data_IF_045842913271
#
_entry.id   IF_045842913271
#
_cell.length_a   1.000
_cell.length_b   1.000
_cell.length_c   1.000
_cell.angle_alpha   90.00
_cell.angle_beta   90.00
_cell.angle_gamma   90.00
#
_symmetry.space_group_name_H-M   'P 1'
#
loop_
_entity.id
_entity.type
_entity.pdbx_description
1 polymer ?
#
# COMPACT_ATOMS: atom_id res chain seq x y z
N UNK A 1 -26.14 -0.47 -18.02
CA UNK A 1 -26.82 -1.88 -17.85
C UNK A 1 -27.45 -1.33 -16.19
N UNK A 2 -29.01 -1.55 -16.40
CA UNK A 2 -29.77 -1.73 -14.95
C UNK A 2 -29.26 -2.27 -14.20
N UNK A 3 -29.23 -2.13 -13.00
CA UNK A 3 -28.75 -2.66 -11.44
C UNK A 3 -30.40 -3.45 -11.25
N UNK A 4 -30.14 -4.34 -11.27
CA UNK A 4 -31.89 -5.48 -11.09
C UNK A 4 -31.53 -5.22 -9.10
N UNK A 5 -32.74 -4.30 -9.22
CA UNK A 5 -33.12 -4.23 -7.40
C UNK A 5 -33.58 -5.64 -7.06
N UNK A 6 -33.21 -6.06 -6.08
CA UNK A 6 -33.31 -6.97 -5.64
C UNK A 6 -34.65 -6.84 -4.57
N UNK A 7 -35.87 -8.13 -5.06
CA UNK A 7 -36.91 -8.10 -3.95
C UNK A 7 -36.78 -8.37 -3.15
N UNK A 8 -38.43 -7.69 -2.19
CA UNK A 8 -39.04 -7.79 -0.86
C UNK A 8 -38.23 -9.26 0.12
N UNK A 9 -38.39 -10.04 -0.63
CA UNK A 9 -38.03 -11.39 -0.07
C UNK A 9 -36.72 -11.99 -0.31
N UNK A 10 -35.81 -11.14 -1.77
CA UNK A 10 -34.67 -11.67 -1.48
C UNK A 10 -33.91 -10.48 -0.67
N UNK A 11 -34.07 -9.14 -0.09
CA UNK A 11 -33.75 -8.42 0.90
C UNK A 11 -33.70 -8.95 2.23
N UNK A 12 -34.69 -9.46 2.52
CA UNK A 12 -35.05 -10.14 3.91
C UNK A 12 -34.60 -11.67 3.85
N UNK A 13 -33.89 -12.53 2.86
CA UNK A 13 -33.41 -13.31 3.07
C UNK A 13 -31.56 -13.15 3.76
N UNK A 14 -31.20 -11.97 2.82
CA UNK A 14 -29.97 -11.96 3.03
C UNK A 14 -29.68 -11.38 4.18
N UNK A 15 -30.89 -9.94 4.36
CA UNK A 15 -30.48 -9.58 6.43
C UNK A 15 -30.52 -10.56 7.47
N UNK A 16 -31.67 -11.50 6.84
CA UNK A 16 -31.61 -12.86 7.64
C UNK A 16 -30.28 -13.42 7.75
N UNK A 17 -29.97 -13.89 6.60
CA UNK A 17 -28.32 -14.77 6.70
C UNK A 17 -27.05 -13.94 7.07
N UNK A 18 -27.29 -12.44 6.98
CA UNK A 18 -26.14 -11.64 7.29
C UNK A 18 -26.54 -11.70 9.22
N UNK A 19 -28.01 -11.77 9.59
CA UNK A 19 -27.78 -11.40 11.15
C UNK A 19 -27.73 -12.50 11.90
N UNK A 20 -28.10 -14.04 11.38
CA UNK A 20 -27.21 -15.45 11.83
C UNK A 20 -25.94 -15.62 12.06
N UNK A 21 -25.09 -14.76 10.81
CA UNK A 21 -23.49 -14.86 10.53
C UNK A 21 -23.05 -14.26 11.74
N UNK A 22 -23.80 -12.83 12.28
CA UNK A 22 -23.21 -11.49 13.05
C UNK A 22 -23.64 -12.28 13.97
N UNK A 23 -24.82 -13.27 14.85
CA UNK A 23 -25.11 -13.50 15.76
C UNK A 23 -24.20 -15.00 16.11
N UNK A 24 -23.36 -15.87 15.11
CA UNK A 24 -22.78 -16.34 15.45
C UNK A 24 -21.48 -16.57 15.62
N UNK A 25 -20.74 -15.13 14.97
CA UNK A 25 -19.60 -14.29 14.92
C UNK A 25 -19.60 -13.64 16.70
N UNK A 26 -20.94 -13.20 17.36
CA UNK A 26 -21.04 -12.51 18.74
C UNK A 26 -20.46 -13.91 19.54
N UNK A 27 -20.94 -15.42 19.25
CA UNK A 27 -21.29 -16.27 20.30
C UNK A 27 -20.02 -17.08 20.55
N UNK A 28 -19.07 -17.16 18.81
CA UNK A 28 -17.50 -17.49 18.74
C UNK A 28 -16.59 -16.12 19.09
N UNK A 29 -16.82 -15.54 19.38
CA UNK A 29 -15.74 -14.51 20.13
C UNK A 29 -16.49 -14.21 21.79
N UNK A 30 -17.30 -14.62 22.46
CA UNK A 30 -17.88 -14.98 23.29
C UNK A 30 -17.23 -16.12 24.38
N UNK A 31 -17.02 -17.12 23.23
CA UNK A 31 -16.35 -18.47 23.74
C UNK A 31 -15.25 -18.20 23.66
N UNK A 32 -14.51 -17.63 22.66
CA UNK A 32 -12.60 -17.33 22.82
C UNK A 32 -12.10 -16.92 23.65
N UNK A 33 -13.22 -15.82 24.32
CA UNK A 33 -12.90 -15.07 25.34
C UNK A 33 -12.83 -15.04 26.58
N UNK A 34 -14.23 -16.58 26.86
CA UNK A 34 -14.22 -17.31 28.18
C UNK A 34 -12.92 -18.48 27.77
N UNK A 35 -12.64 -19.01 27.01
CA UNK A 35 -11.44 -19.89 26.49
C UNK A 35 -10.15 -19.22 26.94
N UNK A 36 -10.12 -17.79 26.53
CA UNK A 36 -8.90 -17.44 27.55
C UNK A 36 -8.77 -17.39 28.69
N UNK A 37 -9.93 -16.93 29.77
CA UNK A 37 -10.24 -16.45 30.77
C UNK A 37 -10.18 -18.23 31.81
N UNK A 38 -10.32 -19.13 31.16
CA UNK A 38 -10.44 -20.29 31.59
C UNK A 38 -8.75 -20.81 31.34
N UNK A 39 -7.76 -20.37 30.75
CA UNK A 39 -6.55 -20.29 30.41
C UNK A 39 -6.36 -21.93 29.21
N UNK A 40 -7.09 -21.98 28.31
CA UNK A 40 -7.68 -23.10 27.45
C UNK A 40 -6.85 -22.87 26.08
N UNK A 41 -5.88 -21.18 25.73
CA UNK A 41 -4.75 -20.95 24.73
C UNK A 41 -3.63 -20.98 25.41
N UNK A 42 -2.32 -21.52 25.04
CA UNK A 42 -1.02 -21.92 24.99
C UNK A 42 -0.24 -20.10 25.23
N UNK A 43 0.70 -20.36 25.59
CA UNK A 43 1.55 -18.85 25.70
C UNK A 43 1.20 -17.80 24.67
N UNK A 44 1.65 -16.95 25.35
CA UNK A 44 1.64 -15.65 24.55
C UNK A 44 3.06 -15.65 23.73
N UNK A 45 3.19 -15.35 21.78
CA UNK A 45 3.73 -15.30 21.30
C UNK A 45 3.79 -14.27 20.21
N UNK A 46 4.89 -14.02 19.40
CA UNK A 46 4.73 -12.81 18.49
C UNK A 46 4.90 -13.36 17.62
N UNK A 47 4.14 -12.42 16.24
CA UNK A 47 3.83 -13.38 15.18
C UNK A 47 3.48 -11.90 14.17
N UNK A 48 3.20 -12.22 12.88
CA UNK A 48 2.97 -11.56 12.05
C UNK A 48 1.78 -11.64 10.89
N UNK A 49 0.78 -10.72 10.99
CA UNK A 49 0.00 -11.16 10.22
C UNK A 49 0.15 -10.64 8.69
N UNK A 50 0.02 -12.04 7.71
CA UNK A 50 0.30 -12.19 6.45
C UNK A 50 -0.81 -12.22 5.54
N UNK A 51 -2.02 -12.04 5.93
CA UNK A 51 -3.41 -12.33 5.50
C UNK A 51 -4.77 -11.71 5.99
N UNK A 52 -5.49 -11.30 5.56
CA UNK A 52 -6.46 -10.73 6.63
C UNK A 52 -7.88 -11.33 5.65
N UNK A 53 -8.53 -12.04 6.08
CA UNK A 53 -9.91 -12.33 5.68
C UNK A 53 -11.20 -12.33 6.37
N UNK A 54 -11.29 -10.70 6.47
CA UNK A 54 -12.54 -10.33 6.80
C UNK A 54 -12.49 -10.51 8.57
N UNK A 55 -13.22 -12.07 9.16
CA UNK A 55 -13.08 -12.00 10.81
C UNK A 55 -11.94 -12.72 11.29
N UNK A 56 -10.82 -13.31 10.10
CA UNK A 56 -9.88 -14.10 10.46
C UNK A 56 -8.76 -14.05 10.22
N UNK A 57 -7.91 -13.78 9.95
CA UNK A 57 -6.08 -13.87 9.96
C UNK A 57 -5.70 -14.83 9.76
N UNK A 58 -4.42 -14.83 8.72
CA UNK A 58 -3.04 -15.77 8.77
C UNK A 58 -2.28 -15.04 9.60
N UNK A 59 -1.48 -15.59 11.04
CA UNK A 59 -0.28 -15.03 11.55
C UNK A 59 0.45 -15.90 11.22
N UNK A 60 1.87 -15.31 11.22
CA UNK A 60 2.88 -15.97 10.42
C UNK A 60 3.63 -16.08 11.90
N UNK A 61 4.90 -17.53 12.52
CA UNK A 61 5.10 -16.68 13.73
C UNK A 61 6.31 -18.29 13.48
N UNK A 62 7.33 -17.65 14.22
CA UNK A 62 8.39 -19.49 14.46
C UNK A 62 7.97 -20.04 15.58
N UNK A 63 7.83 -21.42 15.05
CA UNK A 63 8.06 -22.34 15.53
C UNK A 63 9.20 -22.79 16.76
N UNK A 64 9.39 -23.98 17.63
CA UNK A 64 10.25 -24.05 18.37
C UNK A 64 11.84 -24.22 17.95
N UNK A 65 12.10 -24.85 16.37
CA UNK A 65 12.94 -24.80 15.67
C UNK A 65 13.52 -23.91 14.42
N UNK A 66 12.57 -22.16 15.05
CA UNK A 66 13.16 -21.57 14.01
C UNK A 66 11.98 -20.98 12.72
N UNK A 67 11.52 -22.46 12.57
CA UNK A 67 10.57 -22.57 11.11
C UNK A 67 9.64 -21.66 10.97
N UNK A 68 9.66 -20.81 9.80
CA UNK A 68 7.98 -19.58 10.14
C UNK A 68 6.71 -20.79 9.57
N UNK A 69 6.03 -20.49 10.44
CA UNK A 69 4.54 -21.54 10.52
C UNK A 69 3.51 -20.55 10.42
N UNK A 70 2.61 -20.58 9.69
CA UNK A 70 1.07 -19.95 9.56
C UNK A 70 0.07 -20.33 10.48
N UNK A 71 -0.62 -19.62 11.11
CA UNK A 71 -1.49 -20.27 11.85
C UNK A 71 -2.91 -19.03 11.42
N UNK A 72 -4.04 -19.65 11.29
CA UNK A 72 -5.35 -19.43 11.46
C UNK A 72 -5.74 -18.49 12.63
N UNK A 73 -5.78 -17.67 12.79
CA UNK A 73 -6.14 -16.67 14.09
C UNK A 73 -7.93 -16.36 14.11
N UNK A 74 -8.33 -15.95 15.23
CA UNK A 74 -9.37 -15.27 15.15
C UNK A 74 -9.04 -13.70 15.52
N UNK A 75 -9.89 -12.67 15.78
CA UNK A 75 -10.09 -11.57 16.23
C UNK A 75 -10.63 -11.74 16.87
N UNK A 76 -10.13 -10.76 18.82
CA UNK A 76 -10.61 -10.02 19.53
C UNK A 76 -11.88 -8.88 19.12
N UNK A 77 -12.97 -9.30 19.70
CA UNK A 77 -14.03 -7.78 19.95
C UNK A 77 -13.59 -6.71 19.54
N UNK A 78 -13.05 -6.52 20.45
CA UNK A 78 -12.34 -5.25 20.94
C UNK A 78 -10.35 -4.96 19.85
N UNK A 79 -10.29 -5.60 18.84
CA UNK A 79 -9.14 -5.61 18.13
C UNK A 79 -9.72 -4.96 16.27
N UNK A 80 -10.00 -4.01 16.18
CA UNK A 80 -10.47 -3.54 15.18
C UNK A 80 -9.13 -3.26 14.68
N UNK A 81 -9.19 -3.07 13.25
CA UNK A 81 -8.33 -2.56 12.04
C UNK A 81 -7.61 -2.87 12.39
N UNK A 82 -6.27 -4.32 12.23
CA UNK A 82 -6.06 -5.25 12.13
C UNK A 82 -5.69 -5.41 10.59
N UNK A 83 -4.33 -5.13 9.74
CA UNK A 83 -4.19 -5.29 8.25
C UNK A 83 -3.15 -6.10 8.57
N UNK A 84 -2.43 -6.60 6.93
CA UNK A 84 -1.39 -7.95 6.76
C UNK A 84 -0.36 -6.90 7.21
N UNK A 85 1.10 -7.10 7.53
CA UNK A 85 1.91 -6.53 7.93
C UNK A 85 2.39 -6.25 9.07
N UNK A 86 0.97 -6.15 10.11
CA UNK A 86 0.87 -5.51 11.64
C UNK A 86 1.97 -6.54 12.48
N UNK A 87 2.36 -6.84 12.80
CA UNK A 87 3.34 -7.54 14.23
C UNK A 87 2.22 -7.21 15.12
N UNK A 88 1.57 -8.65 15.99
CA UNK A 88 0.69 -9.25 16.41
C UNK A 88 1.41 -10.10 17.92
N UNK A 89 0.76 -10.19 19.04
CA UNK A 89 0.39 -11.01 19.98
C UNK A 89 -0.86 -11.79 19.88
N UNK A 90 -0.06 -13.31 19.88
CA UNK A 90 -1.17 -13.91 19.85
C UNK A 90 -1.31 -15.61 20.25
N UNK A 91 -2.18 -16.18 20.79
CA UNK A 91 -2.12 -17.39 21.32
C UNK A 91 -2.15 -18.54 20.67
N UNK A 92 -2.30 -19.89 20.79
CA UNK A 92 -2.95 -21.13 20.03
C UNK A 92 -3.47 -22.02 20.67
N UNK A 93 -4.52 -22.22 19.97
CA UNK A 93 -5.44 -22.96 20.91
C UNK A 93 -5.17 -24.53 20.43
N UNK A 94 -5.91 -25.66 20.83
CA UNK A 94 -5.56 -26.43 21.36
C UNK A 94 -5.86 -27.26 19.63
N UNK A 95 -6.87 -26.80 19.05
CA UNK A 95 -7.30 -27.08 17.73
C UNK A 95 -5.91 -26.68 16.35
N UNK A 96 -5.15 -26.37 17.08
CA UNK A 96 -4.32 -25.53 16.00
C UNK A 96 -4.26 -24.50 15.19
N UNK A 97 -5.74 -23.92 15.40
CA UNK A 97 -6.23 -22.55 15.54
C UNK A 97 -5.70 -21.11 16.45
N UNK A 98 -5.43 -19.92 16.24
CA UNK A 98 -5.20 -18.92 17.06
C UNK A 98 -6.36 -17.71 17.46
N UNK A 99 -5.30 -17.30 18.11
CA UNK A 99 -6.32 -15.97 18.80
C UNK A 99 -5.33 -14.61 18.80
N UNK A 100 -5.53 -13.70 18.47
CA UNK A 100 -4.91 -12.15 18.39
C UNK A 100 -5.24 -11.48 19.61
N UNK A 101 -4.63 -11.08 20.69
CA UNK A 101 -4.68 -10.74 21.88
C UNK A 101 -4.39 -9.10 21.72
N UNK A 102 -3.28 -9.11 21.19
CA UNK A 102 -2.89 -7.18 21.07
C UNK A 102 -2.12 -6.96 19.86
N UNK A 103 -2.34 -6.05 19.46
CA UNK A 103 -1.31 -5.42 18.44
C UNK A 103 0.15 -4.85 18.96
N UNK A 104 0.67 -4.82 18.19
CA UNK A 104 2.41 -4.00 18.47
C UNK A 104 2.25 -2.97 17.67
N UNK A 105 3.23 -1.10 18.42
CA UNK A 105 3.18 -0.28 18.01
C UNK A 105 3.80 -0.16 16.09
N UNK A 106 2.56 0.01 15.46
CA UNK A 106 3.48 0.49 13.94
C UNK A 106 4.20 1.69 13.91
N UNK A 107 5.33 1.10 13.19
CA UNK A 107 6.42 1.58 12.63
C UNK A 107 5.59 2.70 11.21
N UNK A 108 4.85 2.48 10.86
CA UNK A 108 3.98 2.80 9.53
C UNK A 108 3.18 2.11 9.20
N UNK A 109 2.41 2.87 8.41
CA UNK A 109 0.53 2.69 7.81
C UNK A 109 0.63 3.39 6.67
N UNK A 110 0.06 2.25 6.07
CA UNK A 110 -0.52 2.74 4.44
C UNK A 110 -1.93 2.80 4.86
N UNK A 111 -3.06 4.03 4.49
CA UNK A 111 -3.83 4.37 4.53
C UNK A 111 -5.09 4.50 3.33
N UNK A 112 -6.28 4.39 3.08
CA UNK A 112 -6.68 4.66 1.62
C UNK A 112 -8.11 5.09 2.52
N UNK A 113 -8.32 6.31 1.85
CA UNK A 113 -10.25 6.72 1.73
C UNK A 113 -11.24 5.96 1.86
N UNK A 114 -11.87 5.38 2.24
CA UNK A 114 -13.03 4.63 2.18
C UNK A 114 -14.21 4.84 1.19
N UNK A 115 -15.29 4.95 1.14
CA UNK A 115 -16.61 5.06 0.31
C UNK A 115 -17.03 6.49 0.62
N UNK A 116 -16.53 6.85 2.33
CA UNK A 116 -17.17 7.85 2.69
C UNK A 116 -16.23 8.81 3.07
N UNK A 117 -14.68 8.30 2.58
CA UNK A 117 -13.47 9.69 2.85
C UNK A 117 -12.90 9.39 4.08
N UNK A 118 -13.12 8.66 4.70
CA UNK A 118 -12.21 7.90 5.53
C UNK A 118 -11.31 7.20 5.70
N UNK A 119 -10.11 7.21 6.28
CA UNK A 119 -8.83 6.77 6.07
C UNK A 119 -9.04 5.86 6.61
N UNK A 120 -8.73 4.66 6.12
CA UNK A 120 -8.31 2.87 6.71
C UNK A 120 -7.16 2.38 6.06
N UNK A 121 -6.64 1.43 7.23
CA UNK A 121 -5.72 0.93 7.43
C UNK A 121 -5.88 0.00 6.20
N UNK A 122 -4.92 -0.03 5.09
CA UNK A 122 -4.96 -1.39 3.99
C UNK A 122 -3.87 -2.16 4.44
N UNK A 123 -2.28 -1.81 4.69
CA UNK A 123 -1.27 -2.37 5.44
C UNK A 123 -0.60 -1.48 6.27
N UNK A 124 0.69 -2.45 6.80
CA UNK A 124 1.59 -1.83 8.04
C UNK A 124 2.75 -2.18 8.16
N UNK A 125 3.48 -1.47 8.67
CA UNK A 125 5.19 -1.86 8.38
C UNK A 125 5.60 -1.96 7.54
N UNK A 126 5.39 -1.07 6.83
CA UNK A 126 5.89 -0.87 4.98
C UNK A 126 7.22 -0.30 5.55
N UNK A 127 8.36 -1.11 4.66
CA UNK A 127 9.97 -0.13 5.02
C UNK A 127 9.46 1.01 3.41
N UNK A 128 8.98 0.50 2.37
CA UNK A 128 9.19 1.29 1.10
C UNK A 128 7.91 1.45 0.26
N UNK A 129 7.70 2.60 -0.60
CA UNK A 129 6.94 2.47 -1.90
C UNK A 129 7.24 2.61 -2.95
N UNK A 130 7.87 1.36 -3.79
CA UNK A 130 8.02 1.34 -4.73
C UNK A 130 6.93 2.08 -6.32
N UNK A 131 7.73 2.98 -6.71
CA UNK A 131 6.90 3.68 -7.53
C UNK A 131 7.34 3.08 -9.00
N UNK A 132 6.25 2.18 -9.33
CA UNK A 132 6.64 1.49 -10.71
C UNK A 132 6.33 2.27 -12.21
N UNK A 133 7.14 2.74 -13.03
CA UNK A 133 6.77 2.95 -14.04
C UNK A 133 7.52 2.38 -15.21
N UNK A 134 7.08 3.00 -16.43
CA UNK A 134 8.04 2.05 -17.40
C UNK A 134 8.44 3.10 -18.51
N UNK A 135 9.56 2.19 -19.50
CA UNK A 135 9.50 2.87 -20.68
C UNK A 135 8.30 2.65 -21.72
N UNK A 136 7.73 2.33 -21.68
CA UNK A 136 6.51 1.83 -22.40
C UNK A 136 5.13 1.32 -21.60
N UNK A 137 3.83 1.92 -20.83
CA UNK A 137 3.95 3.17 -21.80
C UNK A 137 4.68 4.85 -21.38
N UNK A 138 4.95 5.50 -21.74
CA UNK A 138 5.97 7.05 -21.65
C UNK A 138 5.21 7.70 -20.59
N UNK A 139 6.36 7.40 -19.41
CA UNK A 139 5.77 8.23 -17.84
C UNK A 139 5.47 9.36 -18.40
N UNK A 140 4.16 9.77 -17.32
CA UNK A 140 4.12 11.70 -17.36
C UNK A 140 4.80 11.90 -15.98
N UNK A 141 6.11 12.99 -16.11
CA UNK A 141 6.43 13.62 -14.79
C UNK A 141 5.19 14.11 -14.02
N UNK A 142 4.36 14.36 -13.79
CA UNK A 142 3.35 14.77 -13.21
C UNK A 142 2.53 13.53 -12.91
N UNK A 143 2.46 12.39 -13.14
CA UNK A 143 1.93 10.94 -12.48
C UNK A 143 2.75 10.95 -11.33
N UNK A 144 4.29 10.63 -11.35
CA UNK A 144 5.22 10.07 -11.13
C UNK A 144 5.44 11.21 -9.39
N UNK A 145 5.36 12.34 -10.42
CA UNK A 145 4.85 13.68 -8.63
C UNK A 145 4.12 13.36 -8.22
N UNK A 146 3.08 12.94 -8.69
CA UNK A 146 1.68 12.94 -8.16
C UNK A 146 2.50 11.33 -6.77
N UNK A 147 2.60 10.28 -7.21
CA UNK A 147 2.71 9.17 -6.46
C UNK A 147 3.67 9.23 -5.37
N UNK A 148 4.87 9.83 -5.59
CA UNK A 148 6.06 10.71 -4.74
C UNK A 148 5.15 11.56 -3.89
N UNK A 149 4.23 12.57 -3.85
CA UNK A 149 3.63 13.21 -3.14
C UNK A 149 2.48 12.43 -2.34
N UNK A 150 2.11 11.39 -2.55
CA UNK A 150 1.29 10.46 -2.12
C UNK A 150 2.07 9.21 -1.29
N UNK A 151 3.31 9.06 -1.20
CA UNK A 151 4.09 8.33 -0.38
C UNK A 151 4.68 9.41 0.40
N UNK A 152 5.58 10.55 0.18
CA UNK A 152 5.71 11.48 1.07
C UNK A 152 4.61 11.84 2.21
N UNK A 153 3.32 11.87 1.98
CA UNK A 153 2.46 12.36 2.88
C UNK A 153 2.11 10.80 3.76
N UNK A 154 2.63 9.71 3.77
CA UNK A 154 2.57 8.41 4.39
C UNK A 154 3.99 7.97 5.73
N UNK A 155 4.91 9.44 5.05
CA UNK A 155 5.91 9.00 5.83
C UNK A 155 6.90 8.01 5.51
N UNK A 156 6.43 7.10 4.35
CA UNK A 156 7.17 5.72 4.29
C UNK A 156 7.71 6.27 2.98
N UNK A 157 9.28 5.87 2.95
CA UNK A 157 10.19 5.86 2.08
C UNK A 157 10.04 5.82 0.54
N UNK A 158 9.60 6.54 -0.60
CA UNK A 158 9.20 6.30 -1.92
C UNK A 158 11.05 5.56 -2.60
N UNK A 159 10.42 4.57 -3.53
CA UNK A 159 11.98 4.14 -4.47
C UNK A 159 10.89 4.21 -6.08
N UNK A 160 11.66 4.87 -6.86
CA UNK A 160 11.63 4.92 -7.92
C UNK A 160 12.08 3.72 -8.97
N UNK A 161 11.16 3.36 -9.49
CA UNK A 161 11.23 2.32 -10.28
C UNK A 161 11.22 2.34 -11.89
N UNK A 162 11.68 1.89 -12.56
CA UNK A 162 11.97 2.55 -14.31
C UNK A 162 11.81 0.63 -14.60
N UNK A 163 10.64 0.49 -15.03
CA UNK A 163 10.63 -1.05 -15.61
C UNK A 163 10.51 -0.91 -17.24
N UNK A 164 10.80 -2.43 -17.52
CA UNK A 164 10.93 -2.22 -19.40
C UNK A 164 12.62 -1.38 -19.96
N UNK A 165 13.67 -1.92 -19.15
CA UNK A 165 14.65 -0.83 -19.45
C UNK A 165 15.53 -1.62 -20.96
N UNK A 166 14.64 -2.76 -21.07
CA UNK A 166 15.25 -3.11 -22.41
C UNK A 166 13.98 -2.63 -23.80
N UNK A 167 13.59 -1.77 -23.72
CA UNK A 167 12.79 -0.56 -24.52
C UNK A 167 13.49 0.39 -24.65
N UNK A 168 15.03 0.73 -23.91
CA UNK A 168 15.41 1.69 -23.54
C UNK A 168 16.22 2.54 -24.84
N UNK A 169 15.75 3.61 -25.66
CA UNK A 169 17.40 3.51 -26.36
C UNK A 169 18.22 3.82 -26.24
N UNK A 170 19.53 3.65 -27.06
CA UNK A 170 20.79 3.92 -26.39
C UNK A 170 21.32 5.42 -25.95
N UNK A 171 20.73 6.51 -27.09
CA UNK A 171 21.02 7.78 -26.97
C UNK A 171 19.96 8.01 -25.66
N UNK A 172 20.60 8.33 -24.14
CA UNK A 172 19.77 8.49 -23.33
C UNK A 172 18.45 9.44 -22.70
N UNK A 173 18.29 9.86 -23.53
CA UNK A 173 17.01 10.98 -24.38
C UNK A 173 16.54 11.52 -22.91
N UNK A 174 15.21 12.13 -23.06
CA UNK A 174 14.46 13.27 -22.22
C UNK A 174 14.27 12.14 -20.65
N UNK A 175 14.15 10.73 -20.90
CA UNK A 175 13.31 10.11 -19.55
C UNK A 175 15.19 9.66 -18.64
N UNK A 176 16.03 9.83 -19.08
CA UNK A 176 17.23 9.24 -18.25
C UNK A 176 17.56 10.93 -17.99
N UNK A 177 17.32 12.12 -18.03
CA UNK A 177 17.04 13.27 -17.92
C UNK A 177 16.28 13.89 -16.83
N UNK A 178 15.11 12.95 -17.07
CA UNK A 178 14.20 13.48 -16.07
C UNK A 178 14.64 12.36 -14.66
N UNK A 179 15.39 10.86 -14.95
CA UNK A 179 15.32 10.22 -13.52
C UNK A 179 16.84 10.83 -13.04
N UNK A 180 17.35 11.24 -14.05
CA UNK A 180 18.77 11.92 -13.27
C UNK A 180 18.10 13.62 -12.47
N UNK A 181 17.08 14.11 -12.63
CA UNK A 181 16.67 15.07 -11.99
C UNK A 181 16.01 14.74 -10.45
N UNK A 182 15.03 13.47 -10.24
CA UNK A 182 15.02 12.68 -9.43
C UNK A 182 16.00 12.44 -8.57
N UNK A 183 16.82 11.93 -9.07
CA UNK A 183 18.30 11.38 -8.40
C UNK A 183 18.54 12.72 -7.46
N UNK A 184 19.22 13.68 -8.36
CA UNK A 184 19.73 15.29 -7.50
C UNK A 184 18.39 15.33 -6.19
N UNK A 185 17.39 15.25 -6.50
CA UNK A 185 16.32 15.63 -5.56
C UNK A 185 16.74 14.94 -4.37
N UNK A 186 17.36 13.66 -4.63
CA UNK A 186 17.37 12.66 -3.30
C UNK A 186 16.62 11.42 -3.42
N UNK A 187 15.88 11.11 -4.56
CA UNK A 187 15.13 10.12 -4.45
C UNK A 187 16.08 8.70 -5.29
N UNK A 188 15.53 7.44 -4.33
CA UNK A 188 16.75 6.62 -5.08
C UNK A 188 15.71 6.00 -6.16
N UNK A 189 16.59 5.82 -7.22
CA UNK A 189 15.98 5.47 -8.49
C UNK A 189 16.45 3.94 -9.23
N UNK A 190 15.48 3.03 -9.35
CA UNK A 190 15.64 1.51 -9.64
C UNK A 190 15.38 0.91 -11.41
N UNK A 191 16.40 0.60 -11.81
CA UNK A 191 15.96 0.00 -13.01
C UNK A 191 16.13 -1.34 -13.08
N UNK A 192 14.81 -1.96 -13.96
CA UNK A 192 14.57 -3.47 -14.04
C UNK A 192 14.03 -3.87 -15.40
N UNK A 193 14.18 -4.65 -16.00
CA UNK A 193 13.67 -5.27 -17.07
C UNK A 193 13.36 -7.09 -16.35
N UNK A 194 12.42 -7.49 -16.37
CA UNK A 194 12.05 -9.41 -16.93
C UNK A 194 12.25 -10.02 -18.19
N UNK A 195 13.16 -9.18 -19.01
CA UNK A 195 13.53 -9.39 -20.51
C UNK A 195 15.01 -9.84 -20.44
N UNK A 196 15.88 -8.64 -19.90
CA UNK A 196 16.58 -8.99 -19.53
C UNK A 196 17.36 -10.53 -18.85
N UNK A 197 19.13 -10.71 -19.06
CA UNK A 197 19.60 -11.63 -18.29
C UNK A 197 19.83 -10.74 -17.18
N UNK A 198 20.02 -10.71 -16.02
CA UNK A 198 20.11 -10.07 -14.94
C UNK A 198 19.41 -8.49 -14.30
N UNK A 199 18.26 -8.29 -15.36
CA UNK A 199 17.26 -7.58 -15.88
C UNK A 199 16.72 -6.85 -14.51
N UNK A 200 16.95 -8.13 -12.85
CA UNK A 200 16.64 -7.32 -11.56
C UNK A 200 17.28 -7.50 -10.82
N UNK A 201 18.64 -7.35 -10.69
CA UNK A 201 19.11 -7.57 -10.00
C UNK A 201 19.41 -6.35 -8.79
N UNK A 202 19.35 -4.95 -9.28
CA UNK A 202 19.09 -3.94 -8.85
C UNK A 202 18.00 -3.63 -8.09
N UNK A 203 16.68 -4.21 -8.44
CA UNK A 203 15.88 -4.31 -7.57
C UNK A 203 15.21 -5.46 -6.69
N UNK A 204 16.27 -6.34 -6.62
CA UNK A 204 16.46 -7.06 -5.49
C UNK A 204 17.39 -7.00 -4.68
N UNK A 205 18.24 -6.52 -5.31
CA UNK A 205 19.21 -5.36 -3.77
C UNK A 205 18.51 -4.48 -3.02
N UNK A 206 17.48 -3.78 -3.81
CA UNK A 206 16.54 -2.85 -3.52
C UNK A 206 15.46 -3.33 -2.29
N UNK A 207 15.04 -4.59 -2.73
CA UNK A 207 13.94 -5.24 -1.86
C UNK A 207 14.62 -6.12 -0.40
N UNK A 208 16.05 -6.60 -0.61
CA UNK A 208 16.22 -7.29 0.39
C UNK A 208 16.06 -6.59 1.94
N UNK A 209 15.90 -7.35 2.68
CA UNK A 209 15.62 -6.88 3.74
C UNK A 209 14.41 -5.87 4.49
N UNK A 210 13.72 -5.76 3.23
CA UNK A 210 12.73 -4.61 3.54
C UNK A 210 11.17 -5.20 3.11
N UNK A 211 10.00 -4.46 3.81
CA UNK A 211 8.47 -4.85 3.32
C UNK A 211 8.56 -3.97 2.73
N UNK A 212 7.99 -4.23 1.31
CA UNK A 212 7.68 -3.43 0.13
C UNK A 212 6.45 -3.69 -0.29
N UNK A 213 6.07 -2.71 -0.68
CA UNK A 213 4.71 -2.20 -1.45
C UNK A 213 4.62 -1.80 -3.14
N UNK A 214 3.90 -2.29 -4.07
CA UNK A 214 4.44 -1.87 -5.16
C UNK A 214 3.02 -0.89 -5.99
N UNK A 215 3.29 0.31 -6.28
CA UNK A 215 1.90 1.36 -6.90
C UNK A 215 2.58 1.39 -8.35
N UNK A 216 1.56 2.45 -8.83
CA UNK A 216 1.72 2.72 -10.41
C UNK A 216 0.90 2.29 -11.35
N UNK A 217 0.95 2.76 -12.58
CA UNK A 217 -0.06 3.28 -13.50
C UNK A 217 0.06 1.63 -13.74
N UNK A 218 -1.77 1.47 -14.34
CA UNK A 218 -2.20 0.20 -14.72
C UNK A 218 -1.11 0.15 -16.42
N UNK A 219 -0.95 -1.13 -16.83
CA UNK A 219 0.38 -1.03 -18.60
C UNK A 219 2.16 -1.25 -17.48
N UNK A 220 2.48 -0.52 -16.85
CA UNK A 220 3.88 -0.52 -16.63
C UNK A 220 4.28 -1.88 -16.22
N UNK A 221 3.86 -3.49 -16.25
CA UNK A 221 4.05 -4.40 -15.69
C UNK A 221 4.50 -4.50 -14.53
N UNK A 222 3.82 -3.77 -12.95
CA UNK A 222 3.93 -4.87 -11.59
C UNK A 222 3.77 -5.76 -11.77
N UNK A 223 2.88 -6.70 -12.23
CA UNK A 223 2.23 -7.92 -12.37
C UNK A 223 3.01 -8.74 -12.41
N UNK A 224 4.00 -8.84 -13.69
CA UNK A 224 4.76 -9.60 -14.52
C UNK A 224 6.42 -9.13 -13.57
N UNK A 225 6.48 -8.45 -12.70
CA UNK A 225 7.49 -7.85 -12.12
C UNK A 225 7.37 -8.71 -10.74
N UNK A 226 6.04 -8.53 -10.31
CA UNK A 226 5.89 -9.64 -8.59
C UNK A 226 6.27 -11.23 -9.17
N UNK A 227 5.00 -11.23 -10.64
CA UNK A 227 5.37 -12.80 -10.83
C UNK A 227 6.93 -13.30 -10.94
N UNK A 228 7.59 -12.19 -11.60
CA UNK A 228 9.23 -12.51 -11.75
C UNK A 228 9.81 -13.16 -9.90
N UNK A 229 9.40 -11.64 -9.59
CA UNK A 229 9.94 -11.68 -8.20
C UNK A 229 9.75 -13.63 -6.94
N UNK A 230 7.86 -13.19 -7.36
CA UNK A 230 7.52 -14.40 -6.67
C UNK A 230 7.04 -15.78 -7.24
N UNK A 231 7.49 -16.84 -8.09
CA UNK A 231 7.44 -17.96 -9.17
C UNK A 231 6.50 -18.57 -8.65
N UNK A 232 6.46 -18.96 -6.94
CA UNK A 232 5.95 -20.14 -6.69
C UNK A 232 4.30 -19.13 -6.34
N UNK A 233 4.05 -17.69 -6.32
CA UNK A 233 2.96 -16.82 -6.03
C UNK A 233 1.53 -18.19 -6.70
N UNK A 234 1.93 -18.68 -7.55
CA UNK A 234 -0.09 -19.09 -7.96
C UNK A 234 0.25 -20.73 -6.95
N UNK A 235 1.37 -21.31 -6.83
CA UNK A 235 1.60 -22.50 -5.80
C UNK A 235 0.40 -21.83 -4.62
N UNK A 236 0.79 -20.91 -3.73
CA UNK A 236 0.74 -20.62 -2.41
C UNK A 236 -1.37 -20.11 -2.94
N UNK A 237 -1.33 -19.38 -3.35
CA UNK A 237 -2.82 -18.86 -4.11
C UNK A 237 -4.06 -20.02 -4.34
N UNK A 238 -3.58 -21.36 -4.74
CA UNK A 238 -3.98 -22.44 -5.13
C UNK A 238 -4.04 -23.52 -3.92
N UNK A 239 -3.06 -23.33 -3.14
CA UNK A 239 -3.41 -23.71 -1.08
C UNK A 239 -4.61 -23.47 -0.63
N UNK A 240 -5.07 -21.34 -0.38
CA UNK A 240 -5.88 -21.32 -0.36
C UNK A 240 -6.66 -21.13 -0.65
N UNK A 241 -7.23 -21.38 -1.51
CA UNK A 241 -8.58 -21.52 -2.72
C UNK A 241 -9.10 -22.70 -2.34
N UNK A 242 -8.43 -24.00 -2.33
CA UNK A 242 -9.01 -24.84 -2.24
C UNK A 242 -10.25 -25.27 -0.71
N UNK A 243 -9.87 -24.54 0.13
CA UNK A 243 -10.86 -24.20 1.39
C UNK A 243 -12.00 -23.37 1.20
N UNK A 244 -12.53 -22.65 0.22
CA UNK A 244 -13.51 -21.65 -0.03
C UNK A 244 -13.85 -22.05 -1.37
N UNK A 245 -14.61 -23.22 -1.57
CA UNK A 245 -15.75 -23.71 -3.04
C UNK A 245 -16.21 -23.11 -2.31
N UNK A 246 -16.60 -21.50 -3.03
CA UNK A 246 -17.66 -21.23 -3.46
C UNK A 246 -17.56 -19.50 -3.65
N UNK A 247 -17.94 -19.16 -5.19
CA UNK A 247 -17.85 -18.02 -6.14
C UNK A 247 -16.78 -17.25 -6.28
N UNK A 248 -16.61 -16.82 -7.20
CA UNK A 248 -15.67 -15.81 -8.00
C UNK A 248 -15.48 -14.46 -7.49
N UNK A 249 -14.92 -14.15 -6.66
CA UNK A 249 -14.32 -13.12 -5.78
C UNK A 249 -13.13 -12.82 -5.86
N UNK A 250 -12.80 -11.87 -7.23
CA UNK A 250 -11.46 -11.84 -7.04
C UNK A 250 -10.54 -11.43 -5.72
N UNK A 251 -9.73 -11.71 -5.48
CA UNK A 251 -8.82 -11.87 -4.11
C UNK A 251 -8.56 -10.16 -4.01
N UNK A 252 -9.47 -9.24 -3.34
CA UNK A 252 -9.47 -7.73 -2.50
C UNK A 252 -8.15 -8.05 -1.28
N UNK A 253 -8.12 -9.06 -1.10
CA UNK A 253 -7.33 -9.05 0.28
C UNK A 253 -5.87 -9.21 0.01
N UNK A 254 -5.50 -8.33 1.31
CA UNK A 254 -3.75 -7.89 1.13
C UNK A 254 -3.17 -9.19 1.34
N UNK A 255 -1.84 -9.69 0.96
CA UNK A 255 -1.38 -10.48 1.70
C UNK A 255 0.35 -10.59 1.29
N UNK A 256 0.52 -10.97 2.47
CA UNK A 256 2.69 -10.56 2.46
C UNK A 256 2.92 -11.98 1.95
N UNK A 257 4.20 -11.61 1.22
CA UNK A 257 4.91 -12.68 0.53
C UNK A 257 6.33 -12.38 1.30
N UNK A 258 7.02 -13.81 1.18
CA UNK A 258 8.65 -13.76 1.15
C UNK A 258 8.94 -13.99 -0.05
N UNK A 259 10.12 -12.91 0.18
CA UNK A 259 11.21 -13.31 -1.32
C UNK A 259 11.71 -13.80 -1.50
N UNK A 260 12.47 -14.80 -2.37
CA UNK A 260 13.07 -16.03 -2.30
C UNK A 260 14.51 -15.51 -2.29
N UNK A 261 14.69 -14.01 -2.70
CA UNK A 261 16.15 -13.01 -2.28
C UNK A 261 16.40 -12.49 -1.02
N UNK A 262 15.39 -12.62 -0.10
CA UNK A 262 15.03 -11.99 0.79
C UNK A 262 14.48 -10.46 1.04
N UNK A 263 13.95 -10.29 2.22
CA UNK A 263 13.07 -8.98 2.03
C UNK A 263 11.24 -9.58 1.69
N UNK A 264 10.12 -8.65 1.96
CA UNK A 264 9.02 -9.03 2.03
C UNK A 264 8.02 -8.16 1.00
N UNK A 265 6.98 -8.59 0.42
CA UNK A 265 6.51 -7.98 -0.92
C UNK A 265 4.66 -8.26 -0.28
N UNK A 266 4.14 -6.92 0.05
CA UNK A 266 2.65 -6.94 0.65
C UNK A 266 2.37 -6.55 -1.12
N UNK A 267 1.20 -7.57 -1.50
CA UNK A 267 0.36 -7.40 -2.80
C UNK A 267 -1.10 -7.19 -2.74
N UNK A 268 -1.56 -6.00 -3.00
CA UNK A 268 -3.22 -6.18 -2.76
C UNK A 268 -3.54 -5.18 -4.15
N UNK A 269 -4.89 -5.31 -4.36
CA UNK A 269 -5.81 -4.60 -5.85
C UNK A 269 -5.55 -3.59 -4.89
N UNK A 270 -5.76 -3.23 -3.38
CA UNK A 270 -6.47 -1.71 -3.35
C UNK A 270 -5.01 -0.79 -2.73
N UNK A 271 -3.97 -0.96 -2.81
CA UNK A 271 -2.86 -0.70 -2.57
C UNK A 271 -2.15 -0.05 -3.94
N UNK A 272 -2.46 -0.80 -5.11
CA UNK A 272 -2.07 -0.79 -6.40
C UNK A 272 -2.81 0.84 -6.87
N UNK A 273 -3.87 1.15 -7.04
CA UNK A 273 -4.84 2.46 -6.67
C UNK A 273 -4.12 3.34 -5.66
N UNK A 274 -2.99 3.43 -5.45
CA UNK A 274 -2.55 4.83 -4.34
C UNK A 274 -2.71 5.87 -4.65
N UNK A 275 -3.93 6.61 -4.36
CA UNK A 275 -4.13 8.02 -4.33
C UNK A 275 -4.07 9.27 -3.78
N UNK A 276 -4.34 10.51 -3.90
CA UNK A 276 -4.14 12.00 -3.39
C UNK A 276 -5.08 12.23 -2.25
N UNK A 277 -6.64 11.59 -2.94
CA UNK A 277 -7.84 12.04 -2.72
C UNK A 277 -8.08 12.23 -1.10
N UNK A 278 -7.28 11.94 -0.22
CA UNK A 278 -7.71 12.98 0.95
C UNK A 278 -6.62 14.05 1.20
N UNK A 279 -5.47 14.08 0.72
CA UNK A 279 -4.85 15.42 0.62
C UNK A 279 -5.13 16.86 1.02
N UNK A 280 -4.83 17.79 1.45
CA UNK A 280 -5.17 19.29 1.04
C UNK A 280 -4.17 19.63 -0.03
N UNK A 281 -3.99 21.13 0.21
CA UNK A 281 -3.02 21.86 -0.49
C UNK A 281 -2.09 22.20 -0.05
N UNK A 282 -2.01 22.21 1.33
CA UNK A 282 -0.71 22.08 2.45
C UNK A 282 0.11 21.03 1.88
N UNK A 283 -0.80 19.82 2.22
CA UNK A 283 -0.05 18.47 2.38
C UNK A 283 0.42 18.07 0.81
N UNK A 284 -0.06 18.52 -0.18
CA UNK A 284 0.58 18.28 -1.44
C UNK A 284 1.88 19.60 -1.47
N UNK A 285 1.85 20.22 -0.95
CA UNK A 285 3.29 20.92 -0.83
C UNK A 285 4.31 20.70 -0.09
N UNK A 286 3.96 20.17 0.92
CA UNK A 286 5.10 19.60 1.75
C UNK A 286 5.50 18.62 1.40
N UNK A 287 4.62 17.32 0.12
CA UNK A 287 4.45 16.15 -0.52
C UNK A 287 5.99 16.39 -1.83
N UNK A 288 6.25 17.93 -2.05
CA UNK A 288 7.64 18.48 -2.55
C UNK A 288 8.47 18.46 -1.86
N UNK A 289 9.66 17.58 -1.81
CA UNK A 289 10.84 17.48 -0.72
C UNK A 289 11.57 18.87 -0.84
N UNK A 290 11.91 19.31 -2.05
CA UNK A 290 12.61 20.87 -2.44
C UNK A 290 11.80 21.67 -2.03
N UNK A 291 10.45 21.69 -1.86
CA UNK A 291 9.92 23.13 -0.72
C UNK A 291 9.83 23.08 0.49
N UNK A 292 10.34 22.34 0.83
CA UNK A 292 10.74 22.35 1.74
C UNK A 292 11.02 23.16 3.05
N UNK A 293 12.63 23.88 2.36
CA UNK A 293 13.08 25.16 2.86
C UNK A 293 12.46 26.73 2.94
N UNK A 294 11.40 26.33 1.81
CA UNK A 294 11.01 27.43 1.67
C UNK A 294 9.08 28.10 1.73
N UNK A 295 8.82 26.55 2.43
CA UNK A 295 7.16 26.69 3.08
C UNK A 295 7.03 27.53 4.56
N UNK A 296 5.95 28.43 4.07
CA UNK A 296 6.01 29.39 5.52
C UNK A 296 6.83 30.49 5.49
N UNK A 297 7.67 31.02 4.43
CA UNK A 297 8.11 31.82 4.47
C UNK A 297 7.92 32.97 3.03
N UNK A 298 6.62 32.62 2.63
CA UNK A 298 5.68 33.44 1.70
C UNK A 298 5.25 34.97 2.82
N UNK A 299 5.32 36.27 2.23
CA UNK A 299 4.94 37.06 2.82
C UNK A 299 3.47 37.37 3.23
N UNK A 300 2.35 36.87 2.35
CA UNK A 300 1.10 36.13 3.23
C UNK A 300 1.54 34.68 4.01
N UNK A 301 0.43 34.64 4.80
CA UNK A 301 0.33 33.76 5.66
C UNK A 301 -0.14 32.13 4.87
N UNK A 302 -1.65 32.96 4.43
CA UNK A 302 -2.72 32.43 3.37
C UNK A 302 -2.21 32.39 1.69
N UNK A 303 -1.23 32.40 1.67
CA UNK A 303 -0.75 32.15 0.85
C UNK A 303 -0.68 30.77 -0.26
N UNK A 304 -1.23 30.39 -1.43
CA UNK A 304 -1.91 29.53 -2.45
C UNK A 304 -0.52 29.42 -3.32
N UNK A 305 0.65 30.58 -3.08
CA UNK A 305 1.57 29.90 -4.26
C UNK A 305 1.20 30.64 -5.54
N UNK A 306 -0.21 31.22 -5.88
CA UNK A 306 -0.02 31.48 -7.48
C UNK A 306 0.17 32.37 -7.98
N UNK A 307 0.21 33.48 -7.31
CA UNK A 307 -0.11 34.98 -8.36
C UNK A 307 0.19 36.05 -7.38
N UNK A 308 0.65 35.83 -5.62
CA UNK A 308 0.81 36.40 -4.84
C UNK A 308 1.94 36.63 -5.17
N UNK A 309 2.27 38.21 -4.64
CA UNK A 309 3.73 38.73 -4.43
C UNK A 309 4.12 38.18 -3.25
N UNK A 310 5.60 38.02 -3.92
CA UNK A 310 6.70 37.77 -1.93
C UNK A 310 5.93 36.67 -1.72
N UNK A 311 5.62 35.73 -2.78
CA UNK A 311 5.58 34.48 -2.90
C UNK A 311 6.63 33.69 -2.81
N UNK A 312 7.63 32.90 -1.90
CA UNK A 312 8.85 32.38 -0.88
C UNK A 312 9.14 31.04 -2.51
N UNK A 313 8.03 30.20 -3.23
CA UNK A 313 8.10 29.07 -3.98
C UNK A 313 8.33 29.74 -5.41
N UNK A 314 7.47 30.84 -5.64
CA UNK A 314 7.37 31.74 -7.15
C UNK A 314 9.05 32.12 -7.43
N UNK A 315 9.68 32.58 -6.07
CA UNK A 315 11.11 33.39 -6.13
C UNK A 315 12.03 32.06 -6.30
N UNK A 316 12.09 31.02 -5.79
CA UNK A 316 12.95 29.90 -5.75
C UNK A 316 12.73 29.64 -7.07
N UNK A 317 11.48 29.90 -7.73
CA UNK A 317 11.65 28.93 -9.11
C UNK A 317 12.09 30.55 -10.26
N UNK A 318 11.78 31.50 -9.93
CA UNK A 318 12.65 32.37 -10.57
C UNK A 318 13.72 32.33 -10.48
N UNK A 319 14.79 31.72 -9.20
CA UNK A 319 16.28 32.05 -8.59
C UNK A 319 16.74 30.88 -9.59
N UNK A 320 15.89 29.52 -10.03
CA UNK A 320 16.56 28.08 -10.62
C UNK A 320 16.47 27.36 -9.11
N UNK A 321 16.11 27.12 -7.97
CA UNK A 321 16.28 26.52 -7.13
C UNK A 321 15.46 25.98 -6.85
N UNK A 322 14.23 25.75 -7.52
CA UNK A 322 12.91 24.95 -7.87
C UNK A 322 13.02 25.12 -9.09
N UNK A 323 12.77 23.82 -9.60
CA UNK A 323 12.17 23.73 -11.34
C UNK A 323 11.05 23.42 -11.41
N UNK A 324 10.93 24.60 -12.79
CA UNK A 324 9.76 25.46 -13.14
C UNK A 324 8.40 23.74 -13.77
N UNK A 325 9.02 22.90 -13.82
CA UNK A 325 8.28 21.73 -14.19
C UNK A 325 8.07 20.91 -12.96
N UNK A 326 8.54 21.01 -12.19
CA UNK A 326 8.22 20.57 -10.44
C UNK A 326 7.43 21.45 -9.76
N UNK A 327 7.29 23.02 -10.00
CA UNK A 327 6.36 23.88 -9.51
C UNK A 327 5.13 23.94 -10.47
N UNK A 328 4.86 23.41 -11.60
CA UNK A 328 3.79 22.92 -12.60
C UNK A 328 3.24 21.74 -11.98
N UNK A 329 4.15 20.61 -11.79
CA UNK A 329 3.20 19.63 -11.30
C UNK A 329 2.83 19.65 -9.99
N UNK A 330 3.41 20.11 -8.95
CA UNK A 330 2.31 21.06 -8.02
C UNK A 330 0.98 21.48 -7.95
N UNK A 331 1.06 22.89 -9.39
CA UNK A 331 -0.01 23.21 -9.83
C UNK A 331 -1.12 22.50 -9.88
N UNK A 332 -0.69 21.52 -11.22
CA UNK A 332 -1.45 20.56 -11.30
C UNK A 332 -2.13 19.81 -11.19
N UNK A 333 -1.52 19.11 -9.66
CA UNK A 333 -1.60 18.36 -8.55
C UNK A 333 -2.75 18.98 -7.95
N UNK A 334 -2.56 19.90 -7.15
CA UNK A 334 -3.58 20.97 -6.67
C UNK A 334 -5.28 21.18 -7.22
N UNK A 335 -4.72 22.20 -8.41
CA UNK A 335 -6.19 22.11 -9.23
C UNK A 335 -7.00 20.91 -9.56
N UNK A 336 -6.30 19.45 -9.39
CA UNK A 336 -7.25 18.37 -9.73
C UNK A 336 -7.82 17.98 -8.36
N UNK A 337 -7.13 18.55 -7.13
CA UNK A 337 -7.68 18.42 -5.70
C UNK A 337 -9.08 18.96 -5.38
N UNK A 338 -9.13 20.12 -6.64
CA UNK A 338 -10.32 21.23 -6.14
C UNK A 338 -11.55 20.19 -7.06
N UNK A 339 -12.47 19.99 -6.19
CA UNK A 339 -13.88 19.74 -7.29
C UNK A 339 -14.43 21.00 -8.25
N UNK A 340 -13.95 20.70 -9.23
CA UNK A 340 -15.04 21.58 -10.34
C UNK A 340 -16.16 22.38 -9.92
N UNK A 341 -15.56 23.87 -9.53
CA UNK A 341 -16.60 24.52 -9.03
C UNK A 341 -17.17 25.36 -10.59
N UNK A 342 -17.37 24.68 -11.24
CA UNK A 342 -18.14 25.13 -12.41
C UNK A 342 -19.17 26.10 -12.39
N UNK A 343 -19.57 27.30 -12.36
CA UNK A 343 -20.97 28.21 -11.92
C UNK A 343 -22.25 27.74 -12.34
#
# INVERSE_FOLDING_TARGET
MSKRKLSRQQRWRVEKIQAQRAERAERRTQSDDTALEAGDYGPERLGRVTAHFGRTLEVEAEDEHGDLQRHRCHLRANLEGLVTGDDVVWRTASDGSGVVVARQPRRSVLERPDARGQLKPVAANIAQILIVFAVEPAPHPNLIDRYLVAAEATGIAPVLVLNKTDLLPDEGGELRALLARYRELGYQVVSASTQCENGLDALHACLTERTSVFVGQSGVGKSSLIDRLLPDKQLRVGALSVDSRKGTHTTTTATLYHLPAGGELIDSPGIREFGLGHLDEPDVARGFIEFQPYLGHCRFRDCHHRQEPGCALREAVERGEILASRFNSYRHIVDSLTPDRSP
#
